data_IF_166696509645
#
_entry.id   IF_166696509645
#
_cell.length_a   1.000
_cell.length_b   1.000
_cell.length_c   1.000
_cell.angle_alpha   90.00
_cell.angle_beta   90.00
_cell.angle_gamma   90.00
#
_symmetry.space_group_name_H-M   'P 1'
#
loop_
_entity.id
_entity.type
_entity.pdbx_description
1 polymer ?
#
# COMPACT_ATOMS: atom_id res chain seq x y z
N UNK A 1 -3.89 12.35 -14.02
CA UNK A 1 -3.81 12.81 -12.31
C UNK A 1 -2.60 12.73 -12.09
N UNK A 2 -1.70 13.73 -12.06
CA UNK A 2 -0.21 13.96 -12.03
C UNK A 2 0.16 15.08 -11.72
N UNK A 3 -0.97 15.88 -10.69
CA UNK A 3 -0.24 16.93 -9.96
C UNK A 3 0.69 16.13 -8.52
N UNK A 4 1.74 16.83 -8.26
CA UNK A 4 2.34 16.88 -6.63
C UNK A 4 1.08 16.71 -5.74
N UNK A 5 0.29 17.70 -5.83
CA UNK A 5 -0.84 17.68 -4.41
C UNK A 5 -1.37 16.26 -4.34
N UNK A 6 -1.79 15.56 -5.63
CA UNK A 6 -2.48 14.44 -5.50
C UNK A 6 -1.45 13.56 -4.37
N UNK A 7 -0.32 13.35 -4.00
CA UNK A 7 0.00 12.55 -3.46
C UNK A 7 -0.17 13.14 -2.10
N UNK A 8 -0.62 14.53 -1.76
CA UNK A 8 -0.77 14.76 -0.49
C UNK A 8 -1.90 14.37 0.37
N UNK A 9 -2.63 13.42 -1.04
CA UNK A 9 -4.10 12.32 -0.16
C UNK A 9 -3.62 10.93 0.12
N UNK A 10 -2.35 10.40 -0.16
CA UNK A 10 -2.16 8.85 -0.51
C UNK A 10 -1.77 8.74 1.45
N UNK A 11 -2.97 7.83 1.77
CA UNK A 11 -3.21 7.13 2.92
C UNK A 11 -2.25 5.97 2.97
N UNK A 12 -1.76 5.65 4.39
CA UNK A 12 -1.57 4.43 4.29
C UNK A 12 -2.09 3.41 4.00
N UNK A 13 -1.59 2.27 3.03
CA UNK A 13 -1.96 1.26 2.61
C UNK A 13 -1.26 0.48 3.35
N UNK A 14 -1.45 -0.61 3.87
CA UNK A 14 -0.71 -1.81 4.81
C UNK A 14 -1.43 -3.26 3.89
N UNK A 15 -0.21 -4.09 3.28
CA UNK A 15 -0.26 -5.27 2.71
C UNK A 15 -0.10 -6.16 4.13
N UNK A 16 -0.56 -7.63 4.30
CA UNK A 16 -0.66 -8.22 5.51
C UNK A 16 -0.61 -9.21 5.56
N UNK A 17 -0.07 -10.89 5.81
CA UNK A 17 -0.46 -11.44 5.27
C UNK A 17 -0.65 -12.77 7.05
N UNK A 18 -1.91 -13.32 7.27
CA UNK A 18 -1.52 -13.94 8.71
C UNK A 18 -1.05 -15.13 8.64
N UNK A 19 -0.04 -15.60 8.84
CA UNK A 19 0.74 -16.42 9.20
C UNK A 19 0.14 -17.69 10.04
N UNK A 20 0.19 -18.82 8.73
CA UNK A 20 -0.72 -20.02 9.24
C UNK A 20 -0.66 -20.72 10.85
N UNK A 21 0.64 -20.39 11.87
CA UNK A 21 1.03 -20.52 12.99
C UNK A 21 -0.06 -19.93 14.00
N UNK A 22 -0.76 -18.92 13.87
CA UNK A 22 -1.86 -18.46 14.58
C UNK A 22 -3.01 -19.33 14.11
N UNK A 23 -3.43 -20.03 13.70
CA UNK A 23 -4.41 -20.71 13.09
C UNK A 23 -3.95 -22.35 13.80
N UNK A 24 -3.16 -22.42 14.17
CA UNK A 24 -2.25 -24.01 14.43
C UNK A 24 -2.66 -24.39 16.37
N UNK A 25 -2.34 -25.68 16.45
CA UNK A 25 -1.98 -25.39 18.14
C UNK A 25 -0.69 -24.99 18.42
N UNK A 26 0.57 -24.44 18.19
CA UNK A 26 1.12 -23.93 17.95
C UNK A 26 1.32 -22.34 18.53
N UNK A 27 -0.22 -22.14 18.35
CA UNK A 27 -0.26 -20.23 18.70
C UNK A 27 0.42 -19.68 19.74
N UNK A 28 0.65 -18.91 19.20
CA UNK A 28 1.37 -18.10 20.31
C UNK A 28 0.19 -17.15 21.31
N UNK A 29 0.69 -17.27 22.30
CA UNK A 29 0.18 -17.24 23.98
C UNK A 29 -0.28 -16.05 23.86
N UNK A 30 -1.66 -15.50 24.19
CA UNK A 30 -2.57 -13.96 23.91
C UNK A 30 -3.33 -13.83 22.98
N UNK A 31 -3.25 -14.56 21.84
CA UNK A 31 -3.90 -15.09 20.62
C UNK A 31 -5.32 -15.54 20.74
N UNK A 32 -6.80 -15.16 20.93
CA UNK A 32 -7.93 -15.95 21.01
C UNK A 32 -8.38 -16.93 19.63
N UNK A 33 -8.96 -17.60 20.19
CA UNK A 33 -10.25 -17.66 18.76
C UNK A 33 -10.78 -16.82 18.42
N UNK A 34 -11.16 -15.89 19.19
CA UNK A 34 -12.40 -15.17 18.10
C UNK A 34 -11.20 -14.03 17.51
N UNK A 35 -9.90 -13.70 18.13
CA UNK A 35 -9.36 -13.13 17.42
C UNK A 35 -8.84 -13.54 15.53
N UNK A 36 -8.86 -14.89 15.46
CA UNK A 36 -8.49 -15.87 14.36
C UNK A 36 -9.96 -16.38 13.49
N UNK A 37 -11.01 -16.26 14.34
CA UNK A 37 -12.15 -16.22 13.47
C UNK A 37 -13.00 -15.00 13.46
N UNK A 38 -12.45 -13.58 13.58
CA UNK A 38 -13.04 -12.55 13.42
C UNK A 38 -12.82 -12.07 11.29
N UNK A 39 -14.06 -11.68 10.86
CA UNK A 39 -14.39 -11.98 9.48
C UNK A 39 -12.78 -11.00 8.60
N UNK A 40 -11.76 -10.99 9.39
CA UNK A 40 -11.00 -9.82 9.03
C UNK A 40 -9.47 -10.75 8.99
N UNK A 41 -9.51 -12.00 10.08
CA UNK A 41 -8.55 -12.48 10.61
C UNK A 41 -8.32 -14.25 9.57
N UNK A 42 -10.03 -14.13 10.02
CA UNK A 42 -10.24 -15.70 9.63
C UNK A 42 -9.97 -15.87 7.91
N UNK A 43 -9.50 -17.71 8.19
CA UNK A 43 -9.31 -18.20 6.92
C UNK A 43 -10.16 -18.23 6.06
N UNK A 44 -10.51 -18.44 4.59
CA UNK A 44 -11.37 -18.66 3.75
C UNK A 44 -11.11 -19.72 3.12
N UNK A 45 -11.78 -20.60 2.91
CA UNK A 45 -11.79 -21.87 1.95
C UNK A 45 -12.83 -22.14 1.01
N UNK A 46 -12.30 -22.87 0.35
CA UNK A 46 -12.45 -23.00 -1.06
C UNK A 46 -14.00 -23.43 -1.20
N UNK A 47 -14.56 -24.28 -0.48
CA UNK A 47 -16.01 -24.42 -0.72
C UNK A 47 -17.02 -22.90 -0.32
N UNK A 48 -16.40 -22.31 0.48
CA UNK A 48 -17.08 -21.18 0.65
C UNK A 48 -17.09 -20.18 -0.23
N UNK A 49 -16.50 -20.07 -0.87
CA UNK A 49 -16.64 -19.46 -2.72
C UNK A 49 -16.79 -20.13 -3.67
N UNK A 50 -16.51 -21.56 -3.73
CA UNK A 50 -16.66 -22.02 -4.83
C UNK A 50 -17.19 -23.67 -4.00
N UNK A 51 -18.65 -23.93 -3.96
CA UNK A 51 -19.58 -24.43 -3.12
C UNK A 51 -19.94 -26.10 -4.03
N UNK A 52 -19.82 -25.96 -5.74
CA UNK A 52 -20.02 -26.53 -6.66
C UNK A 52 -18.89 -27.51 -6.85
N UNK A 53 -17.25 -27.08 -6.34
CA UNK A 53 -16.60 -27.83 -6.97
C UNK A 53 -16.13 -28.79 -6.30
N UNK A 54 -15.55 -29.82 -6.74
CA UNK A 54 -15.26 -31.06 -6.14
C UNK A 54 -13.71 -30.80 -5.55
N UNK A 55 -13.55 -31.10 -4.43
CA UNK A 55 -12.05 -30.61 -3.69
C UNK A 55 -11.29 -32.26 -3.75
N UNK A 56 -10.34 -32.20 -4.40
CA UNK A 56 -8.90 -33.50 -4.43
C UNK A 56 -9.04 -33.60 -3.03
N UNK A 57 -8.89 -34.48 -2.39
CA UNK A 57 -8.43 -35.05 -1.30
C UNK A 57 -6.80 -34.80 -1.09
N UNK A 58 -6.50 -34.57 0.41
CA UNK A 58 -4.82 -34.11 0.09
C UNK A 58 -5.11 -32.43 -0.49
N UNK A 59 -5.42 -31.60 -1.18
CA UNK A 59 -5.37 -30.28 -1.13
C UNK A 59 -6.08 -30.12 0.21
N UNK A 60 -5.03 -28.35 -0.01
CA UNK A 60 -5.31 -27.30 0.81
C UNK A 60 -6.36 -26.88 0.33
N UNK A 61 -7.54 -26.90 1.69
CA UNK A 61 -8.69 -25.72 1.19
C UNK A 61 -8.72 -24.69 1.63
N UNK A 62 -7.56 -24.13 2.18
CA UNK A 62 -8.04 -22.64 2.48
C UNK A 62 -7.13 -21.43 1.04
N UNK A 63 -7.62 -20.72 0.95
CA UNK A 63 -7.62 -19.73 -0.06
C UNK A 63 -6.53 -18.71 0.64
N UNK A 64 -5.81 -18.28 -0.15
CA UNK A 64 -4.73 -17.23 -0.09
C UNK A 64 -5.34 -15.86 -0.26
N UNK A 65 -5.81 -14.99 0.46
CA UNK A 65 -6.33 -13.80 0.49
C UNK A 65 -5.30 -12.47 0.06
N UNK A 66 -6.08 -11.74 -0.80
CA UNK A 66 -4.65 -10.52 -0.38
C UNK A 66 -5.12 -9.44 0.68
N UNK A 67 -4.49 -9.73 1.53
CA UNK A 67 -5.37 -8.89 2.97
C UNK A 67 -4.55 -7.38 3.10
N UNK A 68 -5.56 -6.22 3.02
CA UNK A 68 -5.49 -4.92 3.20
C UNK A 68 -6.02 -3.84 4.09
N UNK A 69 -4.74 -3.41 4.18
CA UNK A 69 -5.67 -2.53 6.23
C UNK A 69 -5.26 -1.02 5.30
N UNK A 70 -6.38 -0.02 5.67
CA UNK A 70 -6.49 1.06 4.73
C UNK A 70 -6.86 2.44 6.09
N UNK A 71 -5.74 3.09 6.17
CA UNK A 71 -5.86 4.03 7.21
C UNK A 71 -6.08 5.35 6.86
N UNK A 72 -7.32 5.84 6.70
CA UNK A 72 -7.23 7.24 5.54
C UNK A 72 -7.03 8.31 6.23
N UNK A 73 -6.31 8.36 7.54
CA UNK A 73 -6.00 9.42 8.51
C UNK A 73 -4.54 9.72 9.02
N UNK A 74 -3.67 8.02 8.32
CA UNK A 74 -2.59 7.96 8.46
C UNK A 74 -1.77 8.50 7.12
N UNK A 75 -0.76 8.54 7.03
CA UNK A 75 0.55 9.34 6.06
C UNK A 75 0.67 7.91 5.52
N UNK A 76 0.78 7.82 4.16
CA UNK A 76 0.96 6.97 3.05
C UNK A 76 2.33 7.43 2.84
N UNK A 77 2.99 6.09 1.91
CA UNK A 77 4.34 6.76 1.29
C UNK A 77 4.45 7.66 0.12
N UNK A 78 5.52 8.52 -0.10
CA UNK A 78 5.60 9.56 -0.51
C UNK A 78 4.32 10.39 -0.38
N UNK A 79 3.84 11.07 1.01
CA UNK A 79 2.91 11.63 1.39
C UNK A 79 3.92 12.59 1.91
N UNK A 80 4.42 14.15 1.09
CA UNK A 80 4.45 14.70 1.86
C UNK A 80 3.48 15.84 2.50
N UNK A 81 2.49 15.76 2.69
CA UNK A 81 0.99 16.73 2.96
C UNK A 81 1.90 17.87 4.12
N UNK A 82 1.86 19.42 3.53
CA UNK A 82 2.17 20.21 4.65
C UNK A 82 1.29 20.55 5.70
N UNK A 83 0.14 20.40 5.41
CA UNK A 83 -1.18 20.55 6.05
C UNK A 83 -1.16 19.75 7.06
N UNK A 84 -0.28 18.55 7.45
CA UNK A 84 -0.18 17.81 9.53
C UNK A 84 0.49 19.02 9.86
N UNK A 85 -0.66 19.17 10.48
CA UNK A 85 0.11 20.67 11.52
C UNK A 85 -0.50 19.39 12.92
N UNK A 86 0.59 19.16 14.10
CA UNK A 86 0.66 18.85 15.11
C UNK A 86 -0.43 17.42 15.40
N UNK A 87 -1.03 17.22 14.66
CA UNK A 87 -1.88 15.85 14.95
C UNK A 87 -1.30 15.15 14.36
N UNK A 88 -0.42 14.67 13.64
CA UNK A 88 0.15 13.45 12.07
C UNK A 88 -1.12 12.74 11.99
N UNK A 89 -2.04 13.46 11.93
CA UNK A 89 -3.19 12.91 10.87
C UNK A 89 -3.32 13.61 9.57
N UNK A 90 -4.06 12.82 8.77
CA UNK A 90 -3.86 13.30 7.21
C UNK A 90 -5.64 14.10 7.47
N UNK A 91 -5.36 15.33 6.83
CA UNK A 91 -7.06 16.57 6.57
C UNK A 91 -7.87 15.20 5.69
N UNK A 92 -8.88 15.43 6.16
CA UNK A 92 -10.30 15.21 5.21
C UNK A 92 -10.39 13.40 4.44
N UNK A 93 -10.43 12.68 5.62
CA UNK A 93 -9.92 11.21 5.37
C UNK A 93 -10.87 10.80 3.86
N UNK A 94 -12.38 11.02 3.87
CA UNK A 94 -13.26 10.82 2.64
C UNK A 94 -12.34 10.50 2.01
N UNK A 95 -11.60 12.39 1.54
CA UNK A 95 -10.60 12.31 0.18
C UNK A 95 -9.97 11.14 -0.13
N UNK A 96 -9.45 10.93 1.22
CA UNK A 96 -7.82 9.89 1.13
C UNK A 96 -7.92 8.83 0.22
N UNK A 97 -7.00 8.55 -0.73
CA UNK A 97 -6.87 6.89 -1.03
C UNK A 97 -5.53 6.56 -0.79
N UNK A 98 -5.69 4.93 -0.74
CA UNK A 98 -4.53 3.74 -1.26
C UNK A 98 -4.81 3.14 -2.32
N UNK A 99 -3.60 2.93 -2.76
CA UNK A 99 -3.55 2.26 -4.03
C UNK A 99 -2.08 1.39 -4.37
N UNK A 100 -2.63 0.14 -5.55
CA UNK A 100 -1.48 -0.74 -5.71
C UNK A 100 -1.63 -0.76 -6.80
N UNK A 101 -0.28 -1.09 -7.10
CA UNK A 101 0.06 -0.77 -8.87
C UNK A 101 0.52 -2.59 -8.93
N UNK A 102 0.24 -2.87 -10.12
CA UNK A 102 0.44 -4.50 -10.86
C UNK A 102 0.45 -4.35 -12.44
N UNK A 103 1.70 -4.85 -12.28
CA UNK A 103 2.26 -4.55 -13.98
C UNK A 103 1.28 -5.77 -14.41
N UNK A 104 0.81 -5.31 -15.66
CA UNK A 104 0.28 -7.13 -16.45
C UNK A 104 1.18 -7.54 -17.12
N UNK A 105 1.22 -9.10 -17.15
CA UNK A 105 2.09 -9.58 -18.06
C UNK A 105 1.45 -9.72 -19.51
N UNK A 106 0.21 -9.46 -20.40
CA UNK A 106 -0.15 -8.95 -21.29
C UNK A 106 -0.64 -7.56 -22.07
N UNK A 107 -0.15 -6.82 -22.48
CA UNK A 107 -0.55 -5.32 -22.96
C UNK A 107 -1.60 -5.52 -24.06
N UNK A 108 -1.92 -6.63 -24.67
CA UNK A 108 -3.43 -6.71 -25.38
C UNK A 108 -4.42 -7.29 -25.23
N UNK A 109 -5.29 -6.73 -24.31
CA UNK A 109 -6.48 -7.48 -24.02
C UNK A 109 -7.19 -7.86 -25.31
N UNK A 110 -7.43 -7.84 -26.17
CA UNK A 110 -7.93 -7.90 -27.16
C UNK A 110 -7.49 -9.09 -28.09
N UNK A 111 -6.40 -9.29 -28.44
CA UNK A 111 -5.40 -10.29 -28.62
C UNK A 111 -5.61 -11.36 -27.65
N UNK A 112 -5.46 -11.26 -26.66
CA UNK A 112 -6.08 -12.51 -25.21
C UNK A 112 -7.75 -12.58 -25.10
N UNK A 113 -8.32 -12.02 -25.88
CA UNK A 113 -9.73 -12.20 -25.55
C UNK A 113 -10.33 -11.81 -23.82
N UNK A 114 -9.56 -10.43 -23.06
CA UNK A 114 -9.79 -10.40 -22.03
C UNK A 114 -11.45 -9.43 -21.77
N UNK A 115 -12.65 -9.74 -21.11
CA UNK A 115 -14.03 -8.80 -21.47
C UNK A 115 -14.20 -8.87 -20.05
N UNK A 116 -13.12 -9.16 -18.84
CA UNK A 116 -13.72 -8.98 -17.58
C UNK A 116 -12.93 -8.97 -16.86
N UNK A 117 -13.01 -8.03 -15.34
CA UNK A 117 -12.34 -8.38 -14.59
C UNK A 117 -13.14 -8.84 -13.07
N UNK A 118 -12.39 -10.45 -12.71
CA UNK A 118 -13.72 -10.51 -11.61
C UNK A 118 -12.61 -11.00 -10.49
N UNK A 119 -13.16 -10.80 -9.19
CA UNK A 119 -13.04 -11.30 -7.82
C UNK A 119 -13.48 -11.17 -7.06
N UNK A 120 -13.60 -12.06 -5.55
CA UNK A 120 -13.93 -12.05 -4.87
C UNK A 120 -13.56 -10.55 -3.96
N UNK A 121 -14.60 -10.15 -2.80
CA UNK A 121 -14.10 -9.04 -2.23
C UNK A 121 -15.07 -9.15 -0.63
N UNK A 122 -13.94 -8.92 -0.02
CA UNK A 122 -14.95 -9.20 1.42
C UNK A 122 -15.21 -7.97 1.36
N UNK A 123 -16.68 -7.80 1.66
CA UNK A 123 -17.15 -6.04 2.35
C UNK A 123 -17.03 -6.17 4.06
N UNK A 124 -16.19 -4.78 4.07
CA UNK A 124 -15.40 -4.87 5.34
C UNK A 124 -16.53 -4.00 6.30
N UNK A 125 -17.63 -2.83 5.69
CA UNK A 125 -18.98 -2.48 6.24
C UNK A 125 -19.68 -3.43 6.79
N UNK A 126 -19.79 -4.54 6.52
CA UNK A 126 -20.85 -5.16 6.98
C UNK A 126 -21.41 -5.56 8.04
N UNK A 127 -20.20 -5.66 9.22
CA UNK A 127 -20.23 -5.61 10.38
C UNK A 127 -20.05 -4.31 11.14
N UNK A 128 -20.15 -3.08 10.25
CA UNK A 128 -20.04 -2.01 11.00
C UNK A 128 -21.46 -1.01 11.74
N UNK A 129 -21.44 -1.09 12.94
CA UNK A 129 -22.96 -1.04 13.45
C UNK A 129 -22.86 0.63 13.91
N UNK A 130 -22.26 1.12 13.14
CA UNK A 130 -22.02 3.09 13.35
C UNK A 130 -22.80 3.17 12.14
N UNK A 131 -23.56 3.94 12.61
CA UNK A 131 -24.88 4.14 11.98
C UNK A 131 -24.35 5.40 11.11
N UNK A 132 -24.17 5.42 9.72
CA UNK A 132 -23.52 6.43 9.11
C UNK A 132 -22.30 5.96 7.79
N UNK A 133 -22.19 4.82 7.89
CA UNK A 133 -21.11 4.46 7.19
C UNK A 133 -21.42 4.34 5.85
N UNK A 134 -21.13 5.07 5.23
CA UNK A 134 -21.76 5.38 3.40
C UNK A 134 -20.24 4.49 2.43
N UNK A 135 -19.85 3.66 3.46
CA UNK A 135 -18.77 2.68 2.40
C UNK A 135 -17.31 3.32 1.83
N UNK A 136 -17.50 2.45 0.77
CA UNK A 136 -15.66 2.63 0.54
C UNK A 136 -15.86 2.67 -1.29
N UNK A 137 -15.24 3.36 -1.86
CA UNK A 137 -15.09 2.90 -3.02
C UNK A 137 -13.57 2.28 -3.28
N UNK A 138 -14.13 0.84 -4.39
CA UNK A 138 -12.78 0.69 -5.41
C UNK A 138 -12.37 1.45 -7.17
N UNK A 139 -11.45 1.73 -7.55
CA UNK A 139 -11.19 1.78 -8.74
C UNK A 139 -10.30 1.35 -9.21
N UNK A 140 -10.24 0.51 -10.46
CA UNK A 140 -9.65 0.03 -11.01
C UNK A 140 -8.96 0.91 -12.36
N UNK A 141 -7.67 1.08 -12.38
CA UNK A 141 -7.37 1.84 -13.72
C UNK A 141 -6.23 1.09 -14.51
N UNK A 142 -6.94 0.76 -15.77
CA UNK A 142 -6.46 -0.10 -17.21
C UNK A 142 -5.64 0.89 -17.37
N UNK A 143 -4.42 0.96 -18.24
CA UNK A 143 -3.59 1.26 -19.05
C UNK A 143 -2.14 1.96 -18.67
N UNK A 144 -1.41 2.79 -19.22
CA UNK A 144 0.09 2.77 -18.83
C UNK A 144 -0.44 4.11 -17.47
N UNK A 145 0.56 3.52 -16.69
CA UNK A 145 0.75 4.14 -15.66
C UNK A 145 2.05 4.60 -15.59
N UNK A 146 2.24 6.06 -15.05
CA UNK A 146 3.57 6.93 -14.58
C UNK A 146 3.76 6.26 -13.59
N UNK A 147 4.68 5.95 -13.57
CA UNK A 147 5.93 5.81 -12.08
C UNK A 147 6.77 6.71 -11.71
N UNK A 148 6.19 8.10 -12.50
CA UNK A 148 6.53 9.02 -12.11
C UNK A 148 5.84 9.86 -10.59
N UNK A 149 6.14 9.23 -9.28
CA UNK A 149 5.27 9.74 -8.01
C UNK A 149 5.18 11.18 -7.96
N UNK A 150 6.75 12.02 -8.35
CA UNK A 150 5.99 13.55 -8.23
C UNK A 150 6.17 14.27 -9.42
N UNK A 151 5.58 13.90 -10.31
CA UNK A 151 5.59 14.01 -11.32
C UNK A 151 6.50 15.39 -11.91
N UNK A 152 7.46 15.44 -11.97
CA UNK A 152 8.69 16.55 -12.19
C UNK A 152 9.33 15.91 -13.24
N UNK A 153 9.12 14.86 -14.18
CA UNK A 153 9.86 14.45 -15.38
C UNK A 153 11.08 13.34 -15.14
N UNK A 154 10.98 13.12 -13.67
CA UNK A 154 12.65 12.63 -13.06
C UNK A 154 11.64 10.91 -12.52
N UNK A 155 12.28 10.24 -12.66
CA UNK A 155 11.99 9.19 -11.87
C UNK A 155 12.89 9.12 -10.25
N UNK A 156 12.14 9.41 -9.87
CA UNK A 156 12.06 9.54 -8.09
C UNK A 156 12.12 8.23 -7.35
N UNK A 157 13.60 7.37 -7.11
CA UNK A 157 13.60 6.36 -6.24
C UNK A 157 13.81 7.36 -5.08
N UNK A 158 14.00 6.39 -3.88
CA UNK A 158 14.40 7.12 -2.56
C UNK A 158 15.55 7.07 -2.44
N UNK A 159 16.56 7.63 -3.44
CA UNK A 159 18.14 8.05 -3.73
C UNK A 159 17.82 8.95 -2.14
N UNK A 160 18.71 8.41 -1.51
CA UNK A 160 19.36 9.00 -0.47
C UNK A 160 20.23 10.59 -0.77
N UNK A 161 19.93 11.76 -0.42
CA UNK A 161 20.65 12.82 -0.33
C UNK A 161 22.29 12.30 -0.12
N UNK A 162 23.40 13.04 -0.67
CA UNK A 162 24.73 13.14 0.07
C UNK A 162 24.94 12.88 1.54
N UNK A 163 25.37 11.64 2.02
CA UNK A 163 25.93 10.90 3.06
C UNK A 163 26.75 11.98 3.87
N UNK A 164 26.76 12.83 3.55
CA UNK A 164 27.85 13.78 3.73
C UNK A 164 27.27 15.54 3.77
N UNK A 165 25.30 15.08 3.78
CA UNK A 165 24.31 16.28 3.89
C UNK A 165 25.09 17.20 2.84
N UNK A 166 26.02 16.98 1.63
CA UNK A 166 25.90 18.22 0.67
C UNK A 166 24.74 18.44 -0.01
N UNK A 167 24.85 19.80 0.08
CA UNK A 167 23.53 20.01 -1.12
C UNK A 167 23.86 20.22 -2.38
N UNK A 168 25.12 20.55 -2.93
CA UNK A 168 26.09 20.30 -4.37
C UNK A 168 25.14 20.24 -5.91
N UNK A 169 24.40 19.14 -5.15
CA UNK A 169 23.88 18.17 -6.08
C UNK A 169 22.61 18.00 -6.02
N UNK A 170 21.96 19.02 -5.49
CA UNK A 170 20.48 18.69 -4.90
C UNK A 170 19.44 20.10 -5.72
N UNK A 171 17.98 20.34 -5.58
CA UNK A 171 17.09 20.67 -5.99
C UNK A 171 16.56 21.04 -4.93
N UNK A 172 15.73 21.78 -4.17
CA UNK A 172 15.22 22.66 -3.20
C UNK A 172 13.51 22.54 -4.73
N UNK A 173 12.88 21.98 -3.69
CA UNK A 173 11.66 21.65 -4.40
C UNK A 173 10.32 22.13 -3.36
N UNK A 174 9.08 21.88 -3.28
CA UNK A 174 8.18 21.78 -2.37
C UNK A 174 8.25 21.19 -1.22
N UNK A 175 8.61 20.19 -1.49
CA UNK A 175 8.26 18.80 -0.95
C UNK A 175 10.00 18.26 -0.16
N UNK A 176 10.77 19.50 0.04
CA UNK A 176 12.14 19.24 0.66
C UNK A 176 13.59 19.38 -0.73
N UNK A 177 14.62 18.27 -0.40
CA UNK A 177 15.76 18.62 -1.85
C UNK A 177 16.10 17.13 -2.43
N UNK A 178 15.89 17.57 -3.75
CA UNK A 178 16.03 15.85 -4.41
C UNK A 178 17.13 16.53 -4.81
N UNK A 179 17.64 15.16 -4.88
CA UNK A 179 18.80 15.12 -5.22
C UNK A 179 18.98 15.45 -7.62
N UNK A 180 19.77 15.89 -7.90
CA UNK A 180 19.97 16.53 -9.38
C UNK A 180 19.97 14.81 -10.59
N UNK A 181 20.99 13.90 -9.95
CA UNK A 181 21.46 13.07 -10.61
C UNK A 181 20.83 11.65 -9.81
N UNK A 182 19.89 11.05 -10.96
CA UNK A 182 18.81 10.21 -10.64
C UNK A 182 20.02 8.52 -10.85
N UNK A 183 21.01 8.67 -11.31
CA UNK A 183 21.96 7.50 -12.41
C UNK A 183 22.49 6.46 -11.79
N UNK A 184 22.76 6.60 -10.18
CA UNK A 184 23.06 6.00 -9.27
C UNK A 184 22.28 5.66 -8.03
N UNK A 185 21.96 4.53 -7.70
CA UNK A 185 21.15 3.81 -6.28
C UNK A 185 22.55 4.43 -5.20
N UNK A 186 22.04 4.69 -4.38
CA UNK A 186 23.13 4.97 -3.31
C UNK A 186 22.78 4.22 -2.24
N UNK A 187 23.32 2.70 -2.46
CA UNK A 187 22.68 2.09 -1.23
C UNK A 187 22.79 2.96 0.25
N UNK A 188 21.37 2.80 1.46
CA UNK A 188 21.31 3.70 2.54
C UNK A 188 22.52 3.11 3.30
N UNK A 189 23.20 4.14 3.97
CA UNK A 189 23.77 3.61 5.18
C UNK A 189 22.85 2.88 6.62
N UNK A 190 23.51 2.04 6.81
CA UNK A 190 22.55 1.12 7.87
C UNK A 190 22.45 2.22 9.19
N UNK A 191 23.72 2.97 9.89
CA UNK A 191 23.18 3.22 10.84
C UNK A 191 23.75 4.79 11.11
N UNK A 192 23.78 5.61 12.01
CA UNK A 192 24.04 6.82 12.09
C UNK A 192 23.57 8.12 11.30
N UNK A 193 24.36 9.23 11.61
CA UNK A 193 24.47 10.50 10.86
C UNK A 193 24.39 10.50 9.66
N UNK A 194 25.51 9.92 8.82
CA UNK A 194 24.95 9.46 7.08
C UNK A 194 23.81 8.75 6.71
N UNK A 195 23.20 7.78 7.86
CA UNK A 195 21.54 7.66 7.42
C UNK A 195 20.99 8.52 7.60
N UNK A 196 20.69 9.38 8.64
CA UNK A 196 20.16 10.71 8.95
C UNK A 196 20.03 11.26 7.71
N UNK A 197 21.02 11.33 7.23
CA UNK A 197 21.72 12.76 6.57
C UNK A 197 21.07 12.19 4.53
N UNK A 198 20.86 10.86 4.11
CA UNK A 198 20.19 9.94 3.16
C UNK A 198 19.15 10.21 3.13
N UNK A 199 18.03 10.29 4.37
CA UNK A 199 16.57 10.75 4.49
C UNK A 199 16.11 11.62 3.67
N UNK A 200 15.48 11.48 2.35
CA UNK A 200 14.38 12.38 1.61
C UNK A 200 13.02 13.31 2.43
N UNK A 201 12.99 12.10 3.39
CA UNK A 201 11.82 12.03 4.37
C UNK A 201 10.28 12.16 3.17
N UNK A 202 10.67 11.37 1.84
CA UNK A 202 9.46 11.11 1.05
C UNK A 202 8.84 9.52 1.20
N UNK A 203 8.79 8.64 2.01
CA UNK A 203 8.29 7.96 2.13
C UNK A 203 6.96 7.92 3.35
N UNK A 204 6.80 9.11 4.12
CA UNK A 204 6.10 9.41 4.98
C UNK A 204 6.74 8.50 6.43
N UNK A 205 8.01 8.02 6.76
CA UNK A 205 8.69 7.46 7.79
C UNK A 205 9.07 8.67 8.13
N UNK A 206 9.22 9.14 9.59
CA UNK A 206 10.41 10.16 10.62
C UNK A 206 11.01 9.27 11.20
#
# INVERSE_FOLDING_TARGET
NGNLATNNKRAKLSWYTVDPIFYSSQRPDGITVDDISSPFTRRIFRDEIFPNQDIVQGQTQALFSLDLSFSPTERGQYNYNPAINGTDELPNPASNFGGIIRPLTTTDFERSNVEYIQFWLMDPFIYDETAGSDGGTITFNLGNISEDVLKDGRKQYENGLPKDASTANTIPTAYGKVPTNQSLLYVYDTQGEERTNQDIGYDGLS
#
